data_IF_927373572616
#
_entry.id   IF_927373572616
#
_cell.length_a   1.000
_cell.length_b   1.000
_cell.length_c   1.000
_cell.angle_alpha   90.00
_cell.angle_beta   90.00
_cell.angle_gamma   90.00
#
_symmetry.space_group_name_H-M   'P 1'
#
loop_
_entity.id
_entity.type
_entity.pdbx_description
1 polymer ?
#
# COMPACT_ATOMS: atom_id res chain seq x y z
N UNK A 1 29.25 -23.66 38.63
CA UNK A 1 29.46 -23.21 37.01
C UNK A 1 28.33 -22.28 36.74
N UNK A 2 27.76 -21.23 36.27
CA UNK A 2 26.28 -20.95 36.11
C UNK A 2 26.83 -20.49 34.63
N UNK A 3 26.22 -21.08 33.93
CA UNK A 3 26.06 -19.87 32.51
C UNK A 3 24.75 -19.19 32.48
N UNK A 4 25.06 -18.21 32.66
CA UNK A 4 24.31 -16.33 32.59
C UNK A 4 24.10 -16.43 30.92
N UNK A 5 22.91 -16.76 30.74
CA UNK A 5 22.72 -16.48 29.57
C UNK A 5 22.11 -15.21 29.10
N UNK A 6 23.01 -14.33 28.63
CA UNK A 6 22.43 -12.42 28.65
C UNK A 6 21.61 -12.57 27.36
N UNK A 7 20.34 -11.76 27.84
CA UNK A 7 19.17 -11.74 26.71
C UNK A 7 20.05 -11.23 25.48
N UNK A 8 20.08 -11.54 24.61
CA UNK A 8 20.39 -11.02 22.92
C UNK A 8 19.89 -10.18 22.75
N UNK A 9 20.18 -8.83 22.95
CA UNK A 9 19.70 -7.43 22.47
C UNK A 9 19.49 -7.48 20.95
N UNK A 10 18.33 -7.38 20.76
CA UNK A 10 17.84 -7.60 19.15
C UNK A 10 18.05 -6.09 18.98
N UNK A 11 18.94 -6.30 17.82
CA UNK A 11 19.57 -4.93 16.78
C UNK A 11 18.29 -4.48 16.46
N UNK A 12 18.01 -3.25 16.82
CA UNK A 12 16.82 -2.48 16.50
C UNK A 12 17.15 -2.24 14.99
N UNK A 13 16.04 -2.15 13.80
CA UNK A 13 16.64 -2.41 12.40
C UNK A 13 17.30 -1.04 12.10
N UNK A 14 18.03 -1.11 11.34
CA UNK A 14 18.94 0.17 11.09
C UNK A 14 17.89 1.39 10.43
N UNK A 15 17.79 2.52 11.18
CA UNK A 15 16.92 3.44 10.70
C UNK A 15 17.20 3.50 8.75
N UNK A 16 16.95 3.88 8.05
CA UNK A 16 17.32 4.38 6.41
C UNK A 16 16.82 5.57 6.06
N UNK A 17 17.19 6.90 6.02
CA UNK A 17 16.72 8.33 6.17
C UNK A 17 17.11 8.32 4.54
N UNK A 18 17.73 7.38 3.85
CA UNK A 18 17.89 7.51 2.19
C UNK A 18 16.47 6.36 1.81
N UNK A 19 16.03 5.69 2.29
CA UNK A 19 14.42 5.26 1.93
C UNK A 19 13.11 6.28 2.55
N UNK A 20 13.51 6.53 2.92
CA UNK A 20 12.26 7.57 3.64
C UNK A 20 12.21 9.27 2.91
N UNK A 21 13.40 9.24 2.21
CA UNK A 21 13.44 10.49 1.83
C UNK A 21 12.84 10.25 -0.23
N UNK A 22 13.42 8.86 -0.30
CA UNK A 22 12.81 8.27 -1.69
C UNK A 22 11.18 8.49 -1.21
N UNK A 23 10.67 7.76 -0.44
CA UNK A 23 8.82 7.76 -0.47
C UNK A 23 8.63 9.20 -0.36
N UNK A 24 9.55 10.30 0.26
CA UNK A 24 8.89 11.86 0.38
C UNK A 24 8.96 12.27 -1.33
N UNK A 25 9.78 12.13 -2.18
CA UNK A 25 10.18 12.43 -3.17
C UNK A 25 8.75 11.29 -4.18
N UNK A 26 8.61 10.54 -3.98
CA UNK A 26 7.37 9.26 -4.65
C UNK A 26 6.13 10.28 -3.93
N UNK A 27 5.77 10.77 -3.10
CA UNK A 27 4.53 11.39 -2.68
C UNK A 27 4.62 12.98 -3.31
N UNK A 28 5.87 13.27 -3.27
CA UNK A 28 5.71 14.94 -3.58
C UNK A 28 5.37 15.54 -4.98
N UNK A 29 6.10 14.17 -6.02
CA UNK A 29 5.67 13.98 -7.13
C UNK A 29 3.98 13.92 -7.82
N UNK A 30 3.47 13.01 -7.10
CA UNK A 30 1.98 12.64 -6.71
C UNK A 30 1.15 13.60 -6.64
N UNK A 31 1.69 14.58 -5.40
CA UNK A 31 0.94 15.70 -5.36
C UNK A 31 0.88 17.07 -5.98
N UNK A 32 2.44 17.03 -6.69
CA UNK A 32 2.80 18.07 -7.43
C UNK A 32 1.63 17.43 -8.91
N UNK A 33 1.89 16.46 -9.38
CA UNK A 33 1.24 16.11 -10.15
C UNK A 33 -0.60 16.93 -10.35
N UNK A 34 -1.09 16.26 -9.08
CA UNK A 34 -2.19 16.86 -8.81
C UNK A 34 -2.90 18.21 -8.53
N UNK A 35 -2.14 18.53 -8.49
CA UNK A 35 -1.85 20.91 -8.13
C UNK A 35 -1.77 21.00 -9.45
N UNK A 36 -0.54 20.50 -10.37
CA UNK A 36 -0.18 21.18 -11.12
C UNK A 36 0.02 20.32 -12.54
N UNK A 37 -0.45 19.70 -13.25
CA UNK A 37 -0.36 18.54 -14.38
C UNK A 37 0.29 18.78 -15.29
N UNK A 38 -0.08 19.60 -15.91
CA UNK A 38 1.35 20.55 -16.34
C UNK A 38 2.82 20.52 -16.17
N UNK A 39 2.77 20.82 -15.10
CA UNK A 39 4.43 20.95 -14.95
C UNK A 39 5.12 19.74 -14.10
N UNK A 40 4.23 18.69 -14.34
CA UNK A 40 5.08 17.30 -13.65
C UNK A 40 4.19 16.22 -14.50
N UNK A 41 4.39 16.00 -15.74
CA UNK A 41 4.09 15.02 -16.68
C UNK A 41 4.47 13.75 -16.17
N UNK A 42 3.51 12.65 -15.82
CA UNK A 42 3.77 11.52 -15.52
C UNK A 42 3.97 11.07 -14.12
N UNK A 43 3.90 12.28 -13.12
CA UNK A 43 4.12 12.13 -11.80
C UNK A 43 3.34 11.55 -11.00
N UNK A 44 2.35 10.85 -11.40
CA UNK A 44 1.46 9.72 -11.34
C UNK A 44 2.53 8.29 -10.88
N UNK A 45 3.89 8.43 -11.53
CA UNK A 45 4.80 7.27 -11.25
C UNK A 45 5.18 7.31 -9.96
N UNK A 46 5.02 7.99 -9.59
CA UNK A 46 5.36 8.21 -7.83
C UNK A 46 4.79 7.44 -6.83
N UNK A 47 3.23 6.80 -7.21
CA UNK A 47 2.50 5.63 -6.82
C UNK A 47 3.04 4.10 -6.88
N UNK A 48 3.99 4.37 -8.11
CA UNK A 48 4.22 3.02 -8.31
C UNK A 48 5.73 2.55 -7.71
N UNK A 49 6.28 3.81 -7.73
CA UNK A 49 7.73 3.72 -6.58
C UNK A 49 6.99 3.70 -5.08
N UNK A 50 6.34 4.41 -4.90
CA UNK A 50 5.97 4.08 -3.34
C UNK A 50 5.76 2.68 -2.82
N UNK A 51 4.92 2.05 -4.17
CA UNK A 51 4.23 0.80 -4.04
C UNK A 51 5.40 -0.58 -3.72
N UNK A 52 6.86 -0.25 -4.60
CA UNK A 52 8.13 -0.72 -4.70
C UNK A 52 8.63 -0.40 -3.39
N UNK A 53 8.63 0.81 -3.04
CA UNK A 53 9.53 0.78 -1.14
C UNK A 53 8.89 0.30 -0.46
N UNK A 54 6.91 0.40 -0.38
CA UNK A 54 6.83 -0.25 0.57
C UNK A 54 6.38 -2.00 0.65
N UNK A 55 6.43 -2.66 -0.03
CA UNK A 55 7.05 -3.97 -0.88
C UNK A 55 8.46 -4.28 -0.39
N UNK A 56 9.57 -3.48 -0.40
CA UNK A 56 11.09 -3.90 -0.19
C UNK A 56 10.83 -3.62 1.43
N UNK A 57 10.32 -2.24 2.25
CA UNK A 57 10.33 -2.26 3.63
C UNK A 57 9.47 -3.27 4.43
N UNK A 58 8.51 -3.52 3.77
CA UNK A 58 7.50 -4.74 4.86
C UNK A 58 8.41 -6.47 4.39
N UNK A 59 8.95 -6.87 3.17
CA UNK A 59 9.06 -7.81 2.47
C UNK A 59 10.70 -8.18 3.59
N UNK A 60 11.20 -6.93 4.23
CA UNK A 60 12.39 -7.15 4.90
C UNK A 60 11.87 -6.86 6.49
N UNK A 61 10.92 -6.48 6.71
CA UNK A 61 10.31 -7.14 8.58
C UNK A 61 9.88 -8.11 8.31
N UNK A 62 9.49 -9.20 7.15
CA UNK A 62 8.59 -10.24 7.29
C UNK A 62 9.68 -11.31 7.23
N UNK A 63 10.92 -11.19 6.61
CA UNK A 63 11.55 -12.22 6.19
C UNK A 63 12.73 -12.28 7.54
N UNK A 64 12.83 -11.33 7.92
CA UNK A 64 13.92 -11.03 8.93
C UNK A 64 13.00 -11.89 10.26
N UNK A 65 11.68 -11.56 10.62
CA UNK A 65 11.19 -12.38 11.47
C UNK A 65 10.97 -13.84 11.47
N UNK A 66 10.91 -14.21 9.97
CA UNK A 66 10.62 -15.90 9.86
C UNK A 66 11.99 -16.40 9.65
N UNK A 67 12.93 -15.90 9.21
CA UNK A 67 14.42 -15.93 9.44
C UNK A 67 14.75 -16.09 10.68
N UNK A 68 14.81 -15.21 11.91
CA UNK A 68 14.65 -15.29 13.19
C UNK A 68 13.28 -16.13 13.95
N UNK A 69 13.09 -17.17 13.63
CA UNK A 69 11.50 -17.62 13.89
C UNK A 69 10.79 -16.85 14.73
N UNK A 70 10.77 -15.25 15.30
CA UNK A 70 10.15 -14.69 15.76
C UNK A 70 9.32 -13.63 15.02
N UNK A 71 8.71 -14.11 13.70
CA UNK A 71 7.33 -13.36 13.28
C UNK A 71 6.01 -13.94 14.18
N UNK A 72 5.65 -12.78 14.54
CA UNK A 72 4.04 -12.62 15.11
C UNK A 72 3.12 -11.82 14.18
N UNK A 73 2.16 -12.33 13.14
CA UNK A 73 1.21 -11.55 12.90
C UNK A 73 0.65 -11.06 13.56
N UNK A 74 -0.01 -11.22 14.99
CA UNK A 74 -0.77 -10.09 15.77
C UNK A 74 0.16 -8.79 16.35
N UNK A 75 1.61 -9.02 16.05
CA UNK A 75 2.25 -7.87 16.54
C UNK A 75 2.55 -7.25 15.10
N UNK A 76 3.07 -7.85 14.05
CA UNK A 76 3.05 -6.88 12.67
C UNK A 76 1.68 -6.31 12.52
N UNK A 77 0.46 -6.60 12.72
CA UNK A 77 -0.46 -5.92 12.35
C UNK A 77 -0.83 -4.70 13.48
N UNK A 78 -0.72 -4.98 14.70
CA UNK A 78 -1.24 -4.19 15.83
C UNK A 78 0.06 -2.95 15.73
N UNK A 79 1.53 -3.15 15.27
CA UNK A 79 2.46 -1.88 14.59
C UNK A 79 1.68 -1.05 13.43
N UNK A 80 0.94 -1.77 12.58
CA UNK A 80 0.24 -1.29 11.30
C UNK A 80 -0.70 -0.18 11.72
N UNK A 81 -1.69 -0.79 12.39
CA UNK A 81 -3.25 -0.42 13.06
C UNK A 81 -2.49 1.10 13.66
N UNK A 82 -1.30 0.72 14.84
CA UNK A 82 -0.90 2.22 15.78
C UNK A 82 0.04 3.26 14.85
N UNK A 83 0.21 3.02 13.36
CA UNK A 83 0.93 3.89 12.63
C UNK A 83 0.52 4.23 11.87
N UNK A 84 -1.02 3.58 11.36
CA UNK A 84 -1.99 4.55 10.29
C UNK A 84 -3.39 4.67 10.89
N UNK A 85 -3.67 3.92 11.69
CA UNK A 85 -5.09 4.78 11.81
C UNK A 85 -5.09 6.16 12.23
N UNK A 86 -4.40 6.69 13.54
CA UNK A 86 -4.15 8.15 14.00
C UNK A 86 -4.30 8.67 12.85
N UNK A 87 -3.41 8.73 11.78
CA UNK A 87 -3.83 9.81 10.34
C UNK A 87 -4.91 9.50 10.05
N UNK A 88 -5.31 8.22 9.63
CA UNK A 88 -7.04 8.27 8.75
C UNK A 88 -8.19 8.87 9.40
N UNK A 89 -8.14 8.86 10.85
CA UNK A 89 -8.88 9.15 11.87
C UNK A 89 -8.90 10.67 11.77
N UNK A 90 -7.35 11.22 11.64
CA UNK A 90 -7.50 12.86 11.52
C UNK A 90 -7.82 13.24 10.10
N UNK A 91 -7.75 12.34 9.27
CA UNK A 91 -8.29 12.96 7.78
C UNK A 91 -9.66 12.96 7.46
N UNK A 92 -10.40 12.06 8.02
CA UNK A 92 -11.57 11.10 8.21
C UNK A 92 -12.06 12.27 8.96
N UNK A 93 -11.67 13.21 10.22
CA UNK A 93 -12.35 13.91 11.13
C UNK A 93 -12.40 15.02 10.84
N UNK A 94 -11.03 15.37 10.29
CA UNK A 94 -10.68 16.52 9.54
C UNK A 94 -11.53 17.13 8.12
N UNK A 95 -11.94 16.15 7.80
CA UNK A 95 -13.09 15.93 6.06
C UNK A 95 -14.06 16.54 6.69
N UNK A 96 -14.83 15.68 7.72
CA UNK A 96 -16.03 15.68 8.13
C UNK A 96 -15.96 17.23 8.50
N UNK A 97 -15.03 17.36 9.67
CA UNK A 97 -15.24 19.02 9.80
C UNK A 97 -15.27 20.17 9.11
N UNK A 98 -14.35 20.29 7.58
CA UNK A 98 -14.11 20.90 7.05
C UNK A 98 -15.48 21.03 6.13
N UNK A 99 -15.77 19.51 5.57
CA UNK A 99 -17.27 19.20 4.90
C UNK A 99 -18.46 19.81 5.18
N UNK A 100 -18.46 20.09 6.61
CA UNK A 100 -19.60 20.21 7.46
C UNK A 100 -19.90 22.08 7.33
N UNK A 101 -18.66 22.65 7.09
CA UNK A 101 -18.79 24.36 6.58
C UNK A 101 -18.47 24.61 5.37
N UNK A 102 -18.41 23.34 4.28
CA UNK A 102 -17.66 23.80 3.08
C UNK A 102 -19.07 23.33 2.12
N UNK A 103 -19.25 22.31 2.36
CA UNK A 103 -19.77 21.48 1.20
C UNK A 103 -21.45 21.70 1.48
N UNK A 104 -22.15 21.56 -0.01
CA UNK A 104 -23.58 21.46 0.06
C UNK A 104 -23.90 20.78 0.88
N UNK A 105 -25.13 20.40 1.27
CA UNK A 105 -25.59 18.91 1.95
C UNK A 105 -25.81 17.53 1.13
N UNK A 106 -25.92 17.87 -0.18
CA UNK A 106 -25.77 16.44 -0.73
C UNK A 106 -24.53 15.72 -0.67
N UNK A 107 -23.43 17.09 -0.92
CA UNK A 107 -22.19 16.98 -0.71
C UNK A 107 -21.61 16.19 0.41
N UNK A 108 -22.12 16.48 1.14
CA UNK A 108 -21.69 16.24 2.72
C UNK A 108 -22.30 14.95 3.16
N UNK A 109 -23.56 14.80 2.22
CA UNK A 109 -23.94 13.30 2.71
C UNK A 109 -23.37 12.17 1.87
N UNK A 110 -22.73 12.36 0.48
CA UNK A 110 -21.67 11.67 -0.13
C UNK A 110 -20.62 11.65 0.38
N UNK A 111 -19.95 12.45 1.29
CA UNK A 111 -18.68 12.34 1.87
C UNK A 111 -19.07 11.08 2.93
N UNK A 112 -20.33 11.58 3.55
CA UNK A 112 -19.78 10.51 4.95
C UNK A 112 -20.40 9.38 4.32
N UNK A 113 -21.11 9.28 3.15
CA UNK A 113 -21.35 8.18 2.86
C UNK A 113 -20.17 7.11 2.13
N UNK A 114 -18.64 8.14 2.11
CA UNK A 114 -17.33 7.53 1.27
C UNK A 114 -16.57 7.12 2.34
N UNK A 115 -17.00 7.45 3.48
CA UNK A 115 -15.89 7.49 4.19
C UNK A 115 -15.64 5.82 5.74
N UNK A 116 -16.84 4.94 4.91
CA UNK A 116 -16.40 3.76 4.86
C UNK A 116 -15.29 3.13 4.43
N UNK A 117 -15.60 3.18 3.30
CA UNK A 117 -14.19 2.91 1.95
C UNK A 117 -13.10 3.52 2.52
N UNK A 118 -12.82 4.39 2.68
CA UNK A 118 -11.56 4.98 3.17
C UNK A 118 -11.17 4.73 4.65
N UNK A 119 -12.35 4.21 5.42
CA UNK A 119 -11.42 4.01 6.53
C UNK A 119 -11.40 1.98 6.81
N UNK A 120 -12.47 1.39 5.98
CA UNK A 120 -11.81 0.29 5.98
C UNK A 120 -10.80 -0.56 4.93
N UNK A 121 -10.34 0.57 4.02
CA UNK A 121 -9.00 0.53 3.22
C UNK A 121 -9.89 -0.50 1.63
N UNK A 122 -11.01 -0.36 1.47
CA UNK A 122 -11.76 -0.87 0.68
C UNK A 122 -11.96 0.42 -0.76
N UNK A 123 -11.37 1.76 -0.69
CA UNK A 123 -11.39 2.72 -1.29
C UNK A 123 -11.45 2.35 -2.99
N UNK A 124 -10.37 1.78 -3.44
CA UNK A 124 -9.96 1.27 -4.23
C UNK A 124 -11.02 0.11 -4.93
N UNK A 125 -12.24 -0.26 -4.34
CA UNK A 125 -12.84 -1.36 -4.94
C UNK A 125 -14.04 -0.43 -5.07
N UNK A 126 -14.41 0.62 -4.10
CA UNK A 126 -15.21 1.62 -4.80
C UNK A 126 -15.44 2.52 -6.01
N UNK A 127 -13.77 2.29 -6.00
CA UNK A 127 -13.57 3.77 -7.41
C UNK A 127 -13.66 2.52 -8.66
N UNK A 128 -12.86 1.25 -8.33
CA UNK A 128 -13.13 0.84 -9.39
C UNK A 128 -14.75 0.68 -10.23
N UNK A 129 -15.58 0.41 -9.12
CA UNK A 129 -17.30 0.21 -9.63
C UNK A 129 -17.92 1.63 -10.01
N UNK A 130 -17.48 2.87 -9.46
CA UNK A 130 -17.94 4.15 -9.53
C UNK A 130 -16.58 4.95 -10.99
N UNK A 131 -15.76 4.71 -10.84
CA UNK A 131 -14.95 5.05 -11.87
C UNK A 131 -15.71 4.71 -13.63
N UNK A 132 -16.10 5.60 -14.64
CA UNK A 132 -16.42 4.82 -16.45
C UNK A 132 -17.81 5.60 -16.01
N UNK A 133 -18.72 6.11 -15.06
CA UNK A 133 -20.03 6.95 -15.56
C UNK A 133 -19.69 7.88 -15.93
N UNK A 134 -21.22 8.55 -15.73
CA UNK A 134 -21.52 9.91 -15.79
C UNK A 134 -20.72 10.63 -14.79
N UNK A 135 -19.70 10.35 -13.89
CA UNK A 135 -19.36 10.69 -12.36
C UNK A 135 -17.66 10.88 -12.59
N UNK A 136 -17.28 11.02 -13.59
CA UNK A 136 -15.48 11.06 -14.05
C UNK A 136 -14.73 12.01 -12.93
N UNK A 137 -15.42 13.45 -14.03
CA UNK A 137 -15.35 14.76 -13.13
C UNK A 137 -15.53 14.79 -11.68
N UNK A 138 -15.97 14.33 -11.33
CA UNK A 138 -16.56 14.36 -9.84
C UNK A 138 -15.74 13.76 -8.55
N UNK A 139 -15.20 12.59 -9.56
CA UNK A 139 -14.40 11.43 -8.89
C UNK A 139 -12.82 12.44 -8.06
N UNK A 140 -12.33 13.21 -8.84
CA UNK A 140 -11.48 13.99 -8.63
C UNK A 140 -11.50 14.94 -7.46
N UNK A 141 -12.52 15.82 -7.30
CA UNK A 141 -12.88 15.89 -6.37
C UNK A 141 -13.90 15.59 -4.82
N UNK A 142 -13.82 14.36 -4.54
CA UNK A 142 -13.89 13.58 -3.52
C UNK A 142 -12.44 13.67 -2.56
N UNK A 143 -12.57 14.09 -1.49
CA UNK A 143 -11.96 13.98 -0.38
C UNK A 143 -11.10 12.40 0.05
N UNK A 144 -11.94 11.82 -0.22
CA UNK A 144 -11.24 10.39 0.10
C UNK A 144 -10.85 9.37 -1.02
N UNK A 145 -10.51 10.03 -2.40
CA UNK A 145 -10.37 9.13 -3.75
C UNK A 145 -8.67 8.74 -3.26
N UNK A 146 -7.90 9.29 -2.84
CA UNK A 146 -6.26 9.27 -2.05
C UNK A 146 -6.15 8.23 -1.50
N UNK A 147 -7.14 7.67 -0.75
CA UNK A 147 -7.25 6.24 -0.29
C UNK A 147 -7.36 5.04 -0.92
N UNK A 148 -7.48 5.39 -2.15
CA UNK A 148 -7.25 3.67 -3.07
C UNK A 148 -5.90 3.17 -3.15
N UNK A 149 -4.97 4.14 -3.19
CA UNK A 149 -3.57 3.99 -2.95
C UNK A 149 -2.96 2.81 -1.65
N UNK A 150 -3.40 3.41 -0.28
CA UNK A 150 -3.61 3.27 0.56
C UNK A 150 -3.87 1.63 1.19
N UNK A 151 -5.40 1.62 0.90
CA UNK A 151 -6.34 0.43 0.31
C UNK A 151 -5.40 -0.57 -0.49
N UNK A 152 -5.02 -0.07 -1.38
CA UNK A 152 -4.09 -1.34 -2.19
C UNK A 152 -3.03 -1.79 -1.20
N UNK A 153 -2.22 -1.12 -0.78
CA UNK A 153 -1.36 -1.37 0.36
C UNK A 153 -1.43 -2.14 1.30
N UNK A 154 -2.53 -1.79 1.83
CA UNK A 154 -3.11 -2.46 3.16
C UNK A 154 -3.96 -3.74 3.16
N UNK A 155 -4.48 -3.66 1.74
CA UNK A 155 -4.85 -5.36 1.17
C UNK A 155 -3.95 -5.82 1.01
N UNK A 156 -2.57 -5.77 0.28
CA UNK A 156 -1.06 -6.29 0.12
C UNK A 156 -0.72 -6.86 1.49
N UNK A 157 -0.83 -5.93 2.83
CA UNK A 157 -0.34 -6.34 4.27
C UNK A 157 -0.81 -7.24 4.91
N UNK A 158 -2.50 -7.68 4.40
CA UNK A 158 -3.21 -8.36 4.75
C UNK A 158 -2.89 -10.32 4.30
N UNK A 159 -2.84 -10.05 3.04
CA UNK A 159 -2.73 -10.86 2.56
C UNK A 159 -0.94 -11.84 2.23
N UNK A 160 0.44 -10.73 2.22
CA UNK A 160 1.75 -10.86 2.04
C UNK A 160 2.13 -11.90 2.88
N UNK A 161 1.86 -11.25 4.39
CA UNK A 161 2.76 -12.11 5.34
C UNK A 161 2.41 -13.42 5.34
N UNK A 162 0.96 -13.95 5.01
CA UNK A 162 0.43 -15.07 5.37
C UNK A 162 0.63 -15.68 4.39
N UNK A 163 1.00 -15.47 3.11
CA UNK A 163 1.87 -16.03 1.75
C UNK A 163 2.82 -16.08 1.90
N UNK A 164 4.28 -15.47 2.55
CA UNK A 164 5.10 -15.51 2.82
C UNK A 164 5.73 -16.24 4.29
N UNK A 165 4.66 -16.34 5.22
CA UNK A 165 4.52 -17.34 5.78
C UNK A 165 4.25 -18.99 5.97
N UNK A 166 3.85 -18.78 4.69
CA UNK A 166 3.43 -20.49 4.46
C UNK A 166 4.39 -21.22 3.47
N UNK A 167 4.93 -19.95 2.68
CA UNK A 167 5.77 -20.71 1.79
C UNK A 167 7.74 -20.87 2.10
N UNK A 168 7.81 -20.16 3.55
CA UNK A 168 8.77 -20.02 4.25
C UNK A 168 9.34 -21.19 4.64
N UNK A 169 8.45 -22.60 4.59
CA UNK A 169 9.29 -23.60 5.04
C UNK A 169 10.00 -24.21 4.00
N UNK A 170 9.63 -23.96 2.82
CA UNK A 170 9.84 -25.34 1.61
C UNK A 170 11.34 -24.73 1.17
N UNK A 171 11.56 -23.89 0.28
CA UNK A 171 13.48 -23.81 0.78
C UNK A 171 13.15 -22.64 0.02
N UNK A 172 14.10 -21.32 -0.20
CA UNK A 172 15.00 -20.53 -0.44
C UNK A 172 14.40 -20.55 -2.08
N UNK A 173 14.74 -20.99 -3.05
CA UNK A 173 14.53 -21.31 -4.13
C UNK A 173 12.79 -21.50 -4.87
N UNK A 174 12.39 -22.02 -3.82
CA UNK A 174 11.21 -22.61 -4.53
C UNK A 174 10.32 -21.44 -3.72
N UNK A 175 10.72 -20.92 -3.17
CA UNK A 175 10.38 -19.70 -1.80
C UNK A 175 10.24 -18.26 -3.05
N UNK A 176 11.38 -18.50 -3.76
CA UNK A 176 11.74 -16.92 -4.77
C UNK A 176 10.88 -17.47 -5.85
N UNK A 177 11.10 -18.29 -6.65
CA UNK A 177 10.28 -19.00 -7.45
C UNK A 177 8.92 -18.68 -7.52
N UNK A 178 8.16 -18.73 -6.12
CA UNK A 178 6.68 -18.34 -6.00
C UNK A 178 6.68 -17.29 -6.38
N UNK A 179 7.43 -16.20 -5.48
CA UNK A 179 7.34 -14.40 -5.55
C UNK A 179 7.10 -14.69 -6.88
N UNK A 180 8.27 -14.34 -8.02
CA UNK A 180 8.09 -14.50 -9.12
C UNK A 180 7.10 -14.83 -10.31
N UNK A 181 6.97 -15.83 -9.65
CA UNK A 181 5.67 -16.11 -10.58
C UNK A 181 4.43 -15.34 -10.27
N UNK A 182 3.99 -15.30 -9.20
CA UNK A 182 2.78 -14.31 -8.75
C UNK A 182 2.75 -12.63 -9.33
N UNK A 183 4.26 -12.02 -9.57
CA UNK A 183 5.17 -11.28 -9.60
C UNK A 183 4.81 -11.14 -11.42
N UNK A 184 4.89 -12.19 -12.01
CA UNK A 184 4.83 -12.33 -13.83
C UNK A 184 2.95 -12.59 -13.70
N UNK A 185 2.83 -13.00 -12.59
CA UNK A 185 1.00 -13.49 -13.60
C UNK A 185 0.73 -11.90 -13.07
N UNK A 186 0.87 -11.15 -11.73
CA UNK A 186 0.26 -9.67 -11.80
C UNK A 186 0.60 -9.21 -12.77
N UNK A 187 1.69 -8.65 -13.42
CA UNK A 187 2.57 -8.53 -14.22
C UNK A 187 1.40 -8.74 -15.79
N UNK A 188 1.29 -9.39 -15.96
CA UNK A 188 0.61 -9.89 -17.15
C UNK A 188 -0.64 -9.43 -17.00
N UNK A 189 -1.66 -9.77 -15.71
CA UNK A 189 -2.81 -8.87 -15.44
C UNK A 189 -2.71 -7.53 -15.94
N UNK A 190 -1.99 -6.81 -15.64
CA UNK A 190 -2.18 -5.19 -15.53
C UNK A 190 -1.29 -5.41 -17.18
N UNK A 191 -1.00 -5.64 -18.14
CA UNK A 191 -0.78 -5.48 -19.32
C UNK A 191 -1.87 -5.72 -20.09
N UNK A 192 -2.80 -7.05 -19.39
CA UNK A 192 -3.70 -7.37 -20.20
C UNK A 192 -4.95 -6.20 -19.84
N UNK A 193 -5.21 -5.80 -18.74
CA UNK A 193 -6.35 -5.16 -18.59
C UNK A 193 -6.24 -3.53 -18.56
N UNK A 194 -4.39 -2.96 -18.82
CA UNK A 194 -4.72 -1.66 -19.38
C UNK A 194 -4.72 -1.46 -21.05
N UNK A 195 -5.28 -2.71 -21.54
CA UNK A 195 -5.85 -2.50 -23.02
C UNK A 195 -7.36 -2.88 -23.01
N UNK A 196 -7.81 -3.62 -22.29
CA UNK A 196 -9.70 -3.81 -21.59
C UNK A 196 -10.33 -3.28 -20.98
N UNK A 197 -9.49 -3.25 -20.14
CA UNK A 197 -10.40 -2.59 -18.17
C UNK A 197 -9.31 -1.47 -17.86
N UNK A 198 -9.42 -0.49 -18.49
CA UNK A 198 -7.83 0.28 -17.65
C UNK A 198 -8.10 0.94 -16.02
N UNK A 199 -9.71 1.02 -15.88
CA UNK A 199 -10.19 1.80 -14.16
C UNK A 199 -8.98 -0.24 -13.32
N UNK A 200 -9.98 -1.03 -13.87
CA UNK A 200 -9.76 -2.04 -13.18
C UNK A 200 -7.50 -2.28 -12.86
N UNK A 201 -7.57 -1.80 -14.42
CA UNK A 201 -5.98 -2.06 -14.10
C UNK A 201 -4.85 -0.76 -13.06
N UNK A 202 -5.86 -0.01 -12.72
CA UNK A 202 -5.47 0.90 -12.20
C UNK A 202 -5.67 0.61 -10.63
N UNK A 203 -6.99 0.54 -10.21
CA UNK A 203 -6.95 0.35 -9.00
C UNK A 203 -7.22 -0.77 -8.36
N UNK A 204 -6.87 -2.09 -9.09
CA UNK A 204 -6.94 -3.43 -8.63
C UNK A 204 -5.63 -3.97 -7.63
N UNK A 205 -6.22 -4.19 -6.51
CA UNK A 205 -4.55 -5.15 -5.97
C UNK A 205 -4.02 -6.56 -7.31
N UNK A 206 -4.35 -6.95 -7.89
CA UNK A 206 -4.31 -8.15 -8.80
C UNK A 206 -3.49 -7.52 -9.97
N UNK A 207 -3.36 -6.30 -10.13
CA UNK A 207 -2.78 -5.67 -11.38
C UNK A 207 -2.37 -4.99 -10.65
N UNK A 208 -2.20 -4.31 -9.24
CA UNK A 208 -1.03 -3.56 -8.48
C UNK A 208 0.40 -4.39 -7.94
N UNK A 209 -0.18 -5.87 -7.75
CA UNK A 209 0.50 -6.34 -7.23
C UNK A 209 1.92 -6.87 -7.42
N UNK A 210 2.15 -6.81 -8.64
CA UNK A 210 3.69 -7.17 -9.20
C UNK A 210 4.66 -5.80 -8.55
N UNK A 211 4.19 -4.38 -8.56
CA UNK A 211 5.06 -3.32 -7.87
C UNK A 211 5.43 -3.43 -6.46
N UNK A 212 4.61 -4.11 -5.30
CA UNK A 212 4.69 -4.25 -4.33
C UNK A 212 5.66 -5.60 -4.60
N UNK A 213 5.89 -6.98 -5.14
CA UNK A 213 6.53 -7.86 -5.13
C UNK A 213 8.11 -7.62 -5.76
N UNK A 214 7.91 -6.67 -6.76
CA UNK A 214 9.56 -6.71 -7.07
C UNK A 214 10.35 -5.78 -5.76
N UNK A 215 9.79 -5.30 -4.97
CA UNK A 215 10.29 -4.42 -4.10
C UNK A 215 10.30 -5.54 -2.66
N UNK A 216 9.87 -6.72 -2.78
CA UNK A 216 10.23 -7.50 -1.67
C UNK A 216 10.59 -8.50 -2.86
N UNK A 217 11.13 -8.76 -3.82
CA UNK A 217 11.92 -9.85 -4.34
C UNK A 217 13.74 -9.06 -4.00
N UNK A 218 13.72 -7.71 -4.25
CA UNK A 218 14.84 -6.97 -4.02
C UNK A 218 15.41 -7.63 -3.07
N UNK A 219 15.24 -7.76 -1.59
CA UNK A 219 16.15 -8.23 -0.29
C UNK A 219 16.97 -9.62 -0.38
N UNK A 220 16.25 -10.21 -1.71
CA UNK A 220 16.63 -11.74 -1.56
C UNK A 220 17.69 -12.21 -2.63
N UNK A 221 17.54 -10.86 -3.48
CA UNK A 221 19.14 -10.66 -4.75
C UNK A 221 20.19 -9.74 -4.44
N UNK A 222 20.25 -9.07 -2.96
CA UNK A 222 21.15 -8.55 -2.28
C UNK A 222 21.70 -9.30 -1.40
#
# INVERSE_FOLDING_TARGET
>A
MSITTSPQSFSRPRYRPDIDGMRALAILSVLIFHAYPNTLLGGFVGVDIFFVISGYLISNIIFRGLALGSFSFFDFYARRVRRIFPAVTIVLLGSFLLGFFFLRPEEFKDLIAESPYAAFFVENWRLYVTTGGYWEVATELQPFMHFWSLGVEEQYYIFYPLICFLLWRVSARKFLASLVLMFVISWGLCLYDTSYESVRAFYSLHTRFWELLIGGIWPMLS
#
